data_IF_393085313364
#
_entry.id   IF_393085313364
#
_cell.length_a   1.000
_cell.length_b   1.000
_cell.length_c   1.000
_cell.angle_alpha   90.00
_cell.angle_beta   90.00
_cell.angle_gamma   90.00
#
_symmetry.space_group_name_H-M   'P 1'
#
loop_
_entity.id
_entity.type
_entity.pdbx_description
1 polymer ?
#
# COMPACT_ATOMS: atom_id res chain seq x y z
N UNK A 1 -12.45 80.12 18.98
CA UNK A 1 -11.79 80.46 18.33
C UNK A 1 -11.57 79.54 17.52
N UNK A 2 -11.83 79.88 16.19
CA UNK A 2 -11.42 79.40 14.74
C UNK A 2 -11.30 77.91 14.77
N UNK A 3 -11.91 77.10 14.04
CA UNK A 3 -12.99 77.07 12.09
C UNK A 3 -11.17 77.45 11.80
N UNK A 4 -11.35 76.45 10.19
CA UNK A 4 -10.93 76.70 8.89
C UNK A 4 -10.57 75.36 8.71
N UNK A 5 -10.64 74.77 8.08
CA UNK A 5 -10.99 74.76 6.47
C UNK A 5 -11.46 73.43 5.73
N UNK A 6 -12.83 73.18 4.89
CA UNK A 6 -13.03 73.79 3.56
C UNK A 6 -12.73 72.40 2.46
N UNK A 7 -13.27 71.77 1.67
CA UNK A 7 -14.21 72.54 0.89
C UNK A 7 -14.89 70.95 0.09
N UNK A 8 -15.61 70.75 0.02
CA UNK A 8 -16.50 70.51 -1.20
C UNK A 8 -16.21 69.85 -2.37
N UNK A 9 -17.33 69.32 -3.60
CA UNK A 9 -17.97 69.26 -3.87
C UNK A 9 -18.83 68.18 -4.58
N UNK A 10 -19.80 68.37 -4.60
CA UNK A 10 -20.47 67.39 -6.01
C UNK A 10 -21.22 66.55 -6.41
N UNK A 11 -22.22 65.71 -6.02
CA UNK A 11 -23.18 65.22 -7.88
C UNK A 11 -23.35 63.76 -7.71
N UNK A 12 -24.65 63.09 -8.06
CA UNK A 12 -25.32 62.88 -9.46
C UNK A 12 -25.18 61.04 -9.39
N UNK A 13 -26.41 60.77 -9.00
CA UNK A 13 -27.15 59.75 -9.42
C UNK A 13 -26.76 57.91 -10.55
N UNK A 14 -27.53 57.39 -9.86
CA UNK A 14 -27.62 55.84 -10.73
C UNK A 14 -26.80 54.69 -10.29
N UNK A 15 -27.60 53.92 -9.81
CA UNK A 15 -28.03 52.61 -10.61
C UNK A 15 -26.91 51.33 -11.46
N UNK A 16 -27.35 50.40 -10.90
CA UNK A 16 -27.30 49.02 -11.81
C UNK A 16 -26.63 47.89 -11.19
N UNK A 17 -27.57 46.96 -11.96
CA UNK A 17 -27.09 45.67 -12.01
C UNK A 17 -26.32 44.63 -11.27
N UNK A 18 -26.39 43.87 -11.11
CA UNK A 18 -25.70 42.43 -10.96
C UNK A 18 -24.62 42.08 -12.16
N UNK A 19 -23.68 41.74 -11.18
CA UNK A 19 -21.84 41.13 -12.01
C UNK A 19 -22.06 39.86 -11.46
N UNK A 20 -22.24 38.63 -12.64
CA UNK A 20 -21.71 37.41 -13.00
C UNK A 20 -20.30 37.64 -13.26
N UNK A 21 -19.74 37.08 -11.95
CA UNK A 21 -18.43 36.70 -13.08
C UNK A 21 -18.09 34.86 -13.29
N UNK A 22 -17.96 34.82 -14.51
CA UNK A 22 -17.47 33.71 -14.97
C UNK A 22 -16.27 33.14 -14.44
N UNK A 23 -15.79 32.04 -14.39
CA UNK A 23 -14.27 31.54 -13.75
C UNK A 23 -13.45 31.11 -15.37
N UNK A 24 -12.62 31.76 -15.20
CA UNK A 24 -11.61 31.71 -16.33
C UNK A 24 -11.23 29.65 -16.43
N UNK A 25 -11.50 28.91 -17.30
CA UNK A 25 -11.19 27.55 -17.84
C UNK A 25 -9.48 27.38 -17.98
N UNK A 26 -9.02 26.29 -16.87
CA UNK A 26 -7.38 26.12 -17.19
C UNK A 26 -7.28 24.91 -18.32
N UNK A 27 -6.84 25.33 -19.20
CA UNK A 27 -6.34 24.37 -20.24
C UNK A 27 -5.85 23.06 -19.82
N UNK A 28 -5.55 21.57 -19.48
CA UNK A 28 -4.78 20.96 -19.13
C UNK A 28 -3.81 20.79 -20.11
N UNK A 29 -2.59 20.66 -19.91
CA UNK A 29 -1.60 20.33 -21.08
C UNK A 29 -1.24 19.23 -20.24
N UNK A 30 -1.88 17.73 -20.76
CA UNK A 30 -1.29 16.76 -20.89
C UNK A 30 0.21 16.42 -21.49
N UNK A 31 1.02 16.50 -20.97
CA UNK A 31 2.49 15.79 -21.46
C UNK A 31 2.35 14.16 -21.21
N UNK A 32 2.14 13.74 -21.68
CA UNK A 32 2.25 12.19 -22.18
C UNK A 32 4.47 12.08 -21.96
N UNK A 33 4.77 11.80 -20.69
CA UNK A 33 5.98 10.88 -20.87
C UNK A 33 5.81 9.60 -20.90
N UNK A 34 6.25 9.50 -22.35
CA UNK A 34 6.21 7.89 -23.10
C UNK A 34 7.56 7.32 -22.32
N UNK A 35 7.07 6.62 -21.39
CA UNK A 35 8.38 5.84 -20.78
C UNK A 35 8.25 4.25 -21.98
N UNK A 36 8.86 4.10 -23.13
CA UNK A 36 9.42 2.67 -23.98
C UNK A 36 10.16 2.24 -22.39
N UNK A 37 9.92 1.57 -21.44
CA UNK A 37 10.77 0.69 -21.23
C UNK A 37 10.56 -0.74 -21.88
N UNK A 38 11.43 -1.69 -22.16
CA UNK A 38 11.20 -2.92 -22.77
C UNK A 38 10.77 -3.52 -21.47
N UNK A 39 9.37 -3.81 -21.51
CA UNK A 39 9.55 -5.50 -20.40
C UNK A 39 10.16 -6.26 -21.31
N UNK A 40 11.35 -6.74 -20.82
CA UNK A 40 11.92 -8.29 -21.02
C UNK A 40 10.45 -8.82 -20.01
N UNK A 41 10.03 -9.69 -20.59
CA UNK A 41 9.03 -10.57 -20.16
C UNK A 41 9.98 -11.56 -20.21
N UNK A 42 10.20 -11.75 -19.01
CA UNK A 42 10.94 -13.29 -18.06
C UNK A 42 9.49 -13.66 -17.76
N UNK A 43 8.63 -14.52 -18.53
CA UNK A 43 7.43 -15.32 -18.07
C UNK A 43 8.03 -16.11 -16.75
N UNK A 44 8.06 -16.37 -15.66
CA UNK A 44 8.27 -16.67 -14.60
C UNK A 44 6.78 -17.28 -13.96
N UNK A 45 6.35 -18.65 -14.57
CA UNK A 45 5.00 -18.98 -14.30
C UNK A 45 4.91 -19.05 -12.90
N UNK A 46 5.17 -17.76 -11.99
CA UNK A 46 4.36 -17.93 -10.73
C UNK A 46 3.17 -17.79 -10.23
N UNK A 47 2.67 -18.73 -9.33
CA UNK A 47 1.02 -18.95 -9.02
C UNK A 47 0.93 -17.70 -8.44
N UNK A 48 0.75 -16.68 -8.49
CA UNK A 48 0.46 -15.32 -7.51
C UNK A 48 -0.55 -15.58 -7.15
N UNK A 49 0.19 -15.82 -5.51
CA UNK A 49 -0.91 -16.17 -4.07
C UNK A 49 -2.26 -14.85 -4.35
N UNK A 50 -3.57 -15.70 -4.85
CA UNK A 50 -4.83 -15.16 -5.59
C UNK A 50 -5.44 -14.18 -5.20
N UNK A 51 -4.84 -13.69 -3.39
CA UNK A 51 -5.82 -12.84 -2.78
C UNK A 51 -4.73 -11.45 -2.42
N UNK A 52 -3.86 -11.24 -2.87
CA UNK A 52 -3.03 -9.56 -2.45
C UNK A 52 -3.27 -8.85 -3.96
N UNK A 53 -3.92 -8.44 -3.21
CA UNK A 53 -4.10 -6.92 -3.64
C UNK A 53 -3.70 -5.79 -2.42
N UNK A 54 -2.88 -4.67 -4.10
CA UNK A 54 -1.68 -3.99 -3.91
C UNK A 54 -2.66 -2.43 -3.54
N UNK A 55 -2.19 -1.93 -2.36
CA UNK A 55 -3.27 -1.16 -1.38
C UNK A 55 -2.93 -0.24 -2.33
N UNK A 56 -3.47 1.06 -1.75
CA UNK A 56 -4.23 2.45 -2.49
C UNK A 56 -2.98 3.17 -2.16
N UNK A 57 -1.73 3.32 -1.64
CA UNK A 57 -0.73 4.06 -1.87
C UNK A 57 -0.04 3.74 -3.19
N UNK A 58 0.67 2.33 -3.15
CA UNK A 58 1.10 1.87 -4.30
C UNK A 58 0.38 2.42 -5.78
N UNK A 59 -0.78 2.38 -5.32
CA UNK A 59 -1.32 2.41 -6.80
C UNK A 59 -1.10 4.24 -6.94
N UNK A 60 -0.30 4.84 -6.29
CA UNK A 60 -0.52 6.89 -6.40
C UNK A 60 0.73 6.53 -7.48
N UNK A 61 1.28 8.06 -8.12
CA UNK A 61 2.37 7.94 -8.87
C UNK A 61 3.36 7.66 -8.59
N UNK A 62 4.54 7.31 -8.76
CA UNK A 62 5.74 7.33 -8.19
C UNK A 62 6.10 8.55 -8.14
N UNK A 63 6.04 9.50 -8.79
CA UNK A 63 6.22 11.17 -7.70
C UNK A 63 5.56 11.86 -6.23
N UNK A 64 4.35 11.04 -6.52
CA UNK A 64 3.82 10.92 -5.06
C UNK A 64 4.75 10.09 -4.17
N UNK A 65 4.57 8.82 -4.24
CA UNK A 65 5.75 8.01 -3.61
C UNK A 65 6.95 8.28 -2.93
N UNK A 66 7.69 9.07 -3.97
CA UNK A 66 8.60 9.71 -3.55
C UNK A 66 8.85 11.15 -2.92
N UNK A 67 7.67 11.76 -2.93
CA UNK A 67 7.63 12.64 -2.19
C UNK A 67 7.12 12.38 -0.64
N UNK A 68 6.39 11.35 -0.66
CA UNK A 68 5.91 10.44 0.81
C UNK A 68 7.35 9.94 1.28
N UNK A 69 8.19 9.26 0.62
CA UNK A 69 9.48 8.65 1.40
C UNK A 69 10.35 9.71 1.34
N UNK A 70 10.15 10.72 1.13
CA UNK A 70 11.67 11.98 0.78
C UNK A 70 11.36 12.32 2.13
N UNK A 71 9.78 12.81 2.75
CA UNK A 71 9.08 13.72 3.89
C UNK A 71 9.78 12.58 5.53
N UNK A 72 9.91 11.45 5.10
CA UNK A 72 10.09 9.94 6.12
C UNK A 72 11.86 9.92 6.32
N UNK A 73 12.42 9.86 5.14
CA UNK A 73 13.65 9.59 5.29
C UNK A 73 14.47 10.86 5.39
N UNK A 74 13.80 12.01 5.23
CA UNK A 74 14.63 13.20 5.22
C UNK A 74 15.82 13.75 4.00
N UNK A 75 15.31 12.20 3.18
CA UNK A 75 16.16 12.29 1.66
C UNK A 75 15.81 12.24 0.64
N UNK A 76 16.49 13.22 -0.28
CA UNK A 76 15.89 13.71 -1.32
C UNK A 76 16.09 12.73 -2.37
N UNK A 77 15.79 11.81 -3.21
CA UNK A 77 15.77 11.07 -4.02
C UNK A 77 16.23 11.12 -5.62
N UNK A 78 17.01 12.40 -5.99
CA UNK A 78 16.98 12.90 -7.33
C UNK A 78 17.48 11.90 -8.13
N UNK A 79 18.20 11.14 -8.27
CA UNK A 79 18.62 9.95 -9.65
C UNK A 79 17.04 9.29 -9.82
N UNK A 80 16.87 9.38 -10.80
CA UNK A 80 15.86 8.64 -11.64
C UNK A 80 16.65 6.72 -11.31
N UNK A 81 17.30 6.27 -10.80
CA UNK A 81 18.14 5.39 -10.72
C UNK A 81 17.53 4.77 -9.11
N UNK A 82 18.03 5.28 -8.47
CA UNK A 82 17.17 5.42 -6.98
C UNK A 82 15.79 5.60 -6.73
N UNK A 83 15.14 6.00 -7.73
CA UNK A 83 13.54 6.38 -7.56
C UNK A 83 12.99 4.80 -8.15
N UNK A 84 13.45 4.36 -9.20
CA UNK A 84 12.95 2.96 -9.92
C UNK A 84 13.13 2.09 -8.65
N UNK A 85 14.35 1.76 -7.89
CA UNK A 85 15.02 0.80 -6.99
C UNK A 85 14.06 1.01 -5.73
N UNK A 86 13.43 2.00 -5.46
CA UNK A 86 12.65 2.38 -4.45
C UNK A 86 11.29 1.88 -4.23
N UNK A 87 10.86 2.50 -5.82
CA UNK A 87 9.26 1.54 -6.04
C UNK A 87 9.22 0.68 -6.39
N UNK A 88 10.26 -0.40 -6.89
CA UNK A 88 10.21 -1.89 -6.76
C UNK A 88 10.56 -2.57 -5.21
N UNK A 89 11.55 -1.95 -4.46
CA UNK A 89 12.00 -2.52 -3.25
C UNK A 89 10.67 -2.31 -2.46
N UNK A 90 10.02 -1.03 -2.29
CA UNK A 90 8.97 -1.11 -1.68
C UNK A 90 7.37 -1.68 -2.08
N UNK A 91 7.80 -2.26 -3.18
CA UNK A 91 6.22 -3.05 -3.49
C UNK A 91 6.60 -4.27 -3.41
N UNK A 92 7.67 -5.09 -3.21
CA UNK A 92 8.39 -6.19 -2.45
C UNK A 92 8.07 -6.15 -1.31
N UNK A 93 8.59 -5.21 -0.22
CA UNK A 93 8.39 -5.60 0.54
C UNK A 93 7.15 -5.31 1.36
N UNK A 94 5.84 -4.30 0.72
CA UNK A 94 4.76 -4.31 0.96
C UNK A 94 4.06 -5.37 0.73
N UNK A 95 4.15 -6.57 -0.12
CA UNK A 95 3.80 -7.88 -0.46
C UNK A 95 4.16 -8.84 0.22
N UNK A 96 5.43 -8.72 0.81
CA UNK A 96 6.40 -10.03 1.67
C UNK A 96 5.47 -9.60 2.56
N UNK A 97 5.22 -8.01 3.58
CA UNK A 97 4.51 -7.75 4.83
C UNK A 97 2.99 -8.17 4.92
N UNK A 98 2.50 -7.96 3.81
CA UNK A 98 1.11 -8.81 4.01
C UNK A 98 0.54 -10.26 3.48
N UNK A 99 1.67 -11.22 3.22
CA UNK A 99 2.36 -12.37 2.99
C UNK A 99 2.34 -12.74 4.44
N UNK A 100 3.35 -12.39 5.34
CA UNK A 100 3.31 -12.51 6.82
C UNK A 100 2.55 -12.46 7.77
N UNK A 101 1.77 -11.17 7.50
CA UNK A 101 -0.03 -11.21 8.11
C UNK A 101 -0.70 -12.00 7.68
N UNK A 102 -0.85 -12.43 6.90
CA UNK A 102 -1.93 -13.32 6.27
C UNK A 102 -1.59 -14.87 6.68
N UNK A 103 -0.24 -15.56 6.60
CA UNK A 103 0.08 -16.59 6.82
C UNK A 103 0.11 -16.82 8.71
N UNK A 104 0.20 -15.78 9.25
CA UNK A 104 0.31 -15.59 11.04
C UNK A 104 -1.47 -15.95 11.20
N UNK A 105 -2.40 -15.32 10.39
CA UNK A 105 -3.52 -15.19 10.72
C UNK A 105 -4.31 -17.02 10.20
N UNK A 106 -3.80 -18.03 9.05
CA UNK A 106 -3.89 -19.07 9.07
C UNK A 106 -3.90 -20.05 10.15
N UNK A 107 -2.07 -19.92 9.98
CA UNK A 107 -1.46 -20.61 11.09
C UNK A 107 -2.38 -20.60 13.12
N UNK A 108 -3.34 -19.19 13.14
CA UNK A 108 -3.60 -19.33 14.24
C UNK A 108 -5.13 -20.11 13.65
N UNK A 109 -5.37 -20.14 12.51
CA UNK A 109 -7.07 -20.87 12.61
C UNK A 109 -6.40 -22.59 12.32
N UNK A 110 -5.46 -22.99 12.45
CA UNK A 110 -5.06 -24.11 11.81
C UNK A 110 -4.97 -24.46 13.95
N UNK A 111 -3.79 -23.86 14.46
CA UNK A 111 -3.56 -24.08 16.17
C UNK A 111 -4.99 -24.03 16.57
N UNK A 112 -5.99 -23.53 16.36
CA UNK A 112 -7.23 -23.24 17.18
C UNK A 112 -7.98 -24.39 16.99
N UNK A 113 -8.14 -24.60 15.56
CA UNK A 113 -8.95 -25.97 15.33
C UNK A 113 -8.12 -27.01 15.88
N UNK A 114 -6.93 -27.60 15.53
CA UNK A 114 -6.40 -28.44 16.68
C UNK A 114 -6.73 -28.60 18.01
N UNK A 115 -6.53 -27.35 18.43
CA UNK A 115 -6.59 -27.36 20.31
C UNK A 115 -7.73 -27.66 20.37
N UNK A 116 -9.19 -27.39 19.45
CA UNK A 116 -10.69 -27.51 19.51
C UNK A 116 -10.73 -28.73 19.17
N UNK A 117 -10.30 -29.52 18.84
CA UNK A 117 -10.59 -30.87 17.95
C UNK A 117 -11.95 -31.27 17.07
N UNK A 118 -12.23 -29.74 16.50
CA UNK A 118 -13.05 -29.27 15.78
C UNK A 118 -12.69 -28.23 14.73
N UNK A 119 -14.02 -27.76 13.60
CA UNK A 119 -13.51 -27.22 12.43
C UNK A 119 -15.15 -26.14 12.61
N UNK A 120 -14.80 -24.89 12.79
CA UNK A 120 -16.44 -23.45 12.68
C UNK A 120 -16.65 -24.40 11.21
N UNK A 121 -17.99 -24.37 11.09
CA UNK A 121 -19.02 -25.12 9.50
C UNK A 121 -18.42 -24.19 8.29
N UNK A 122 -17.67 -22.97 8.49
CA UNK A 122 -17.19 -22.12 7.54
C UNK A 122 -15.93 -23.10 7.13
N UNK A 123 -15.03 -23.26 7.84
CA UNK A 123 -14.12 -24.04 7.23
C UNK A 123 -14.58 -25.02 6.49
N UNK A 124 -14.90 -26.11 6.77
CA UNK A 124 -15.65 -27.34 6.06
C UNK A 124 -16.54 -26.93 4.92
N UNK A 125 -17.08 -25.61 4.62
CA UNK A 125 -17.44 -25.15 3.44
C UNK A 125 -16.50 -24.40 2.70
N UNK A 126 -15.24 -24.04 3.06
CA UNK A 126 -13.91 -23.22 1.78
C UNK A 126 -13.49 -24.47 1.81
N UNK A 127 -13.49 -25.85 2.80
CA UNK A 127 -12.55 -27.35 2.49
C UNK A 127 -13.55 -28.01 1.46
N UNK A 128 -14.73 -27.71 1.36
CA UNK A 128 -15.68 -29.03 0.69
C UNK A 128 -15.79 -29.58 0.93
N UNK A 129 -15.46 -30.11 2.77
CA UNK A 129 -15.56 -31.58 3.30
C UNK A 129 -16.11 -31.59 4.68
N UNK A 130 -16.62 -32.53 5.18
CA UNK A 130 -17.36 -32.21 6.66
C UNK A 130 -15.88 -33.33 7.79
N UNK A 131 -14.98 -33.77 6.97
CA UNK A 131 -13.82 -34.34 7.37
C UNK A 131 -12.61 -33.42 8.06
N UNK A 132 -12.71 -33.58 9.40
CA UNK A 132 -11.50 -32.95 9.99
C UNK A 132 -9.85 -33.26 9.54
N UNK A 133 -9.40 -34.29 8.75
CA UNK A 133 -8.12 -33.96 8.45
C UNK A 133 -8.08 -33.57 7.32
N UNK A 134 -8.98 -33.59 6.34
CA UNK A 134 -8.76 -33.22 5.10
C UNK A 134 -9.01 -31.59 5.59
N UNK A 135 -9.85 -30.97 6.34
CA UNK A 135 -9.59 -29.39 6.35
C UNK A 135 -8.32 -29.17 7.17
N UNK A 136 -7.72 -29.86 7.69
CA UNK A 136 -6.23 -29.62 8.62
C UNK A 136 -5.53 -29.74 7.42
N UNK A 137 -5.62 -30.43 6.14
CA UNK A 137 -4.58 -30.55 5.24
C UNK A 137 -4.66 -29.42 3.85
N UNK A 138 -5.91 -29.37 3.94
CA UNK A 138 -6.50 -27.80 3.36
C UNK A 138 -5.73 -26.53 3.69
N UNK A 139 -5.68 -26.28 5.03
CA UNK A 139 -4.79 -25.95 6.05
C UNK A 139 -3.35 -25.36 5.62
N UNK A 140 -2.81 -26.58 6.04
CA UNK A 140 -1.28 -26.69 5.53
C UNK A 140 -0.97 -26.24 4.47
N UNK A 141 -1.66 -27.05 3.18
CA UNK A 141 -1.35 -26.67 2.14
C UNK A 141 -1.31 -25.19 1.79
N UNK A 142 -2.65 -24.37 2.23
CA UNK A 142 -2.67 -23.06 2.29
C UNK A 142 -1.52 -22.00 2.90
N UNK A 143 -1.23 -22.50 4.40
CA UNK A 143 -0.34 -22.12 5.17
C UNK A 143 1.52 -22.51 3.80
N UNK A 144 1.84 -23.16 3.86
CA UNK A 144 3.11 -23.90 2.90
C UNK A 144 2.72 -23.02 1.29
N UNK A 145 1.87 -22.72 0.74
CA UNK A 145 1.71 -21.85 -0.51
C UNK A 145 2.56 -20.50 0.01
N UNK A 146 1.79 -19.66 0.96
CA UNK A 146 1.70 -18.47 1.27
C UNK A 146 3.42 -18.71 1.37
N UNK A 147 3.91 -19.17 2.63
CA UNK A 147 5.38 -19.76 3.01
C UNK A 147 6.56 -19.50 1.45
N UNK A 148 6.37 -20.46 0.76
CA UNK A 148 6.45 -20.17 -0.64
C UNK A 148 6.86 -18.79 -1.37
N UNK A 149 5.91 -18.05 -1.24
CA UNK A 149 5.65 -16.29 -1.53
C UNK A 149 6.65 -15.90 -0.54
N UNK A 150 6.67 -15.84 0.20
CA UNK A 150 7.71 -15.01 1.28
C UNK A 150 9.29 -15.97 0.59
N UNK A 151 9.28 -16.48 0.54
CA UNK A 151 10.95 -17.12 0.18
C UNK A 151 11.04 -16.45 -1.22
N UNK A 152 10.18 -16.74 -2.30
CA UNK A 152 10.42 -15.88 -3.44
C UNK A 152 10.08 -14.27 -3.37
N UNK A 153 9.56 -13.45 -2.18
CA UNK A 153 9.88 -12.32 -2.30
C UNK A 153 11.67 -12.04 -1.69
N UNK A 154 11.99 -13.01 -0.43
CA UNK A 154 13.12 -12.73 0.59
C UNK A 154 13.97 -12.86 -0.64
N UNK A 155 13.66 -14.09 -1.61
CA UNK A 155 14.94 -14.11 -2.84
C UNK A 155 15.08 -12.64 -3.58
N UNK A 156 14.03 -12.43 -3.71
CA UNK A 156 14.14 -10.96 -4.49
C UNK A 156 14.53 -9.89 -4.22
N UNK A 157 14.23 -9.61 -2.69
CA UNK A 157 14.83 -8.64 -1.83
C UNK A 157 16.38 -9.29 -1.83
N UNK A 158 16.47 -9.80 -1.84
CA UNK A 158 18.04 -10.77 -1.89
C UNK A 158 19.21 -9.97 -3.06
N UNK A 159 18.43 -10.42 -4.24
CA UNK A 159 18.86 -9.85 -5.70
C UNK A 159 18.75 -8.88 -5.34
N UNK A 160 18.10 -7.95 -5.25
CA UNK A 160 17.69 -6.23 -5.23
C UNK A 160 19.01 -5.64 -4.32
N UNK A 161 19.48 -6.11 -3.21
CA UNK A 161 20.85 -6.26 -2.86
C UNK A 161 22.24 -5.27 -3.79
N UNK A 162 22.31 -6.42 -4.82
CA UNK A 162 23.40 -6.18 -5.85
C UNK A 162 23.03 -5.44 -6.59
N UNK A 163 21.91 -4.61 -6.76
CA UNK A 163 21.34 -3.51 -7.84
C UNK A 163 21.74 -2.44 -6.98
N UNK A 164 21.20 -2.26 -5.52
CA UNK A 164 21.21 -1.25 -4.98
C UNK A 164 22.19 0.23 -5.24
N UNK A 165 21.81 1.11 -5.60
CA UNK A 165 22.27 2.29 -6.53
C UNK A 165 23.56 2.96 -5.07
N UNK A 166 24.48 3.38 -5.77
CA UNK A 166 25.28 3.88 -4.32
C UNK A 166 24.74 5.36 -4.35
N UNK A 167 24.57 5.29 -3.26
CA UNK A 167 23.66 6.29 -2.36
C UNK A 167 24.20 7.43 -1.52
N UNK A 168 23.93 8.03 -0.57
CA UNK A 168 24.34 8.30 0.49
C UNK A 168 23.91 7.63 1.66
N UNK A 169 22.74 7.41 1.98
CA UNK A 169 21.73 5.95 2.46
C UNK A 169 22.48 4.93 2.93
N UNK A 170 23.01 4.06 3.82
CA UNK A 170 22.75 2.51 3.62
C UNK A 170 21.75 1.85 3.11
N UNK A 171 21.45 0.82 2.58
CA UNK A 171 20.51 0.07 2.36
C UNK A 171 19.84 -0.36 3.48
N UNK A 172 20.76 -0.80 4.67
CA UNK A 172 20.01 -1.02 5.67
C UNK A 172 19.14 -0.36 6.51
N UNK A 173 19.73 1.39 6.54
CA UNK A 173 18.84 2.19 6.93
C UNK A 173 17.76 2.77 6.08
N UNK A 174 17.94 2.59 4.62
CA UNK A 174 16.62 2.46 3.92
C UNK A 174 15.49 1.88 3.87
N UNK A 175 15.76 0.17 3.87
CA UNK A 175 15.15 -1.12 4.39
C UNK A 175 14.52 -0.68 5.39
N UNK A 176 15.01 -0.22 6.55
CA UNK A 176 14.44 0.52 7.61
C UNK A 176 13.01 1.42 7.59
N UNK A 177 13.41 2.38 6.81
CA UNK A 177 12.66 3.43 6.67
C UNK A 177 11.14 2.85 5.99
N UNK A 178 11.89 2.46 4.96
CA UNK A 178 10.49 1.15 3.72
C UNK A 178 9.52 0.68 5.01
N UNK A 179 9.89 -0.11 5.45
CA UNK A 179 10.02 -1.04 6.64
C UNK A 179 8.15 -0.36 7.33
N UNK A 180 9.08 0.79 8.17
CA UNK A 180 8.52 1.72 9.03
C UNK A 180 7.72 2.12 8.35
N UNK A 181 7.52 2.45 6.73
CA UNK A 181 6.15 3.48 6.05
C UNK A 181 5.30 2.57 5.87
N UNK A 182 5.69 0.80 5.56
CA UNK A 182 4.70 -0.33 4.98
C UNK A 182 4.14 -0.72 6.26
N UNK A 183 4.83 -0.59 7.52
CA UNK A 183 4.05 -0.76 8.58
C UNK A 183 2.99 0.30 8.84
N UNK A 184 3.17 1.60 8.84
CA UNK A 184 2.31 2.94 8.76
C UNK A 184 0.93 2.32 7.95
N UNK A 185 1.30 2.16 6.64
CA UNK A 185 0.17 2.25 5.31
C UNK A 185 -0.45 1.02 5.43
N UNK A 186 0.13 -0.55 6.73
CA UNK A 186 -0.53 -1.49 6.30
C UNK A 186 -0.79 -1.74 7.95
N UNK A 187 -1.21 -0.68 8.78
CA UNK A 187 -1.60 -1.58 10.29
C UNK A 187 -2.90 -1.55 10.35
N UNK A 188 -4.01 -1.39 9.18
CA UNK A 188 -5.56 -1.62 9.25
C UNK A 188 -5.45 -3.33 8.88
N UNK A 189 -4.43 -4.02 8.56
CA UNK A 189 -4.26 -5.28 8.38
C UNK A 189 -4.15 -6.28 9.56
N UNK A 190 -3.54 -5.90 10.57
CA UNK A 190 -3.49 -6.55 11.58
C UNK A 190 -4.95 -6.11 12.59
N UNK A 191 -5.60 -5.23 12.02
CA UNK A 191 -6.38 -5.04 13.12
C UNK A 191 -7.66 -5.88 12.42
N UNK A 192 -7.82 -5.72 10.90
CA UNK A 192 -8.86 -7.12 9.95
C UNK A 192 -8.49 -8.11 10.60
N UNK A 193 -7.34 -8.79 10.35
CA UNK A 193 -7.09 -10.51 10.70
C UNK A 193 -7.19 -10.25 12.23
N UNK A 194 -7.59 -9.80 13.37
CA UNK A 194 -7.76 -9.40 14.65
C UNK A 194 -8.98 -10.34 14.57
N UNK A 195 -9.80 -9.04 14.09
CA UNK A 195 -11.27 -9.26 14.25
C UNK A 195 -12.07 -10.28 12.96
N UNK A 196 -10.86 -11.06 11.82
CA UNK A 196 -11.29 -12.14 11.57
C UNK A 196 -11.28 -13.53 12.02
N UNK A 197 -10.34 -13.48 13.02
CA UNK A 197 -9.80 -14.19 14.08
C UNK A 197 -10.86 -13.98 15.13
N UNK A 198 -11.32 -13.77 15.71
CA UNK A 198 -12.33 -13.15 16.79
C UNK A 198 -13.68 -14.48 16.23
N UNK A 199 -14.06 -13.68 14.83
CA UNK A 199 -15.23 -14.11 14.18
C UNK A 199 -15.14 -15.66 13.72
N UNK A 200 -14.01 -16.19 13.72
CA UNK A 200 -13.45 -17.15 13.38
C UNK A 200 -13.83 -18.36 14.80
N UNK A 201 -13.03 -17.87 15.83
CA UNK A 201 -13.64 -18.39 17.41
C UNK A 201 -14.60 -18.52 17.56
N UNK A 202 -15.55 -16.91 17.50
CA UNK A 202 -17.20 -17.16 17.69
C UNK A 202 -17.99 -18.53 17.11
N UNK A 203 -17.29 -18.65 16.02
CA UNK A 203 -18.03 -20.03 15.04
C UNK A 203 -17.70 -21.07 15.71
N UNK A 204 -17.40 -21.24 17.09
CA UNK A 204 -17.10 -22.21 17.34
C UNK A 204 -18.30 -22.56 18.88
N UNK A 205 -19.42 -21.46 19.31
CA UNK A 205 -19.99 -21.29 19.89
C UNK A 205 -21.16 -21.32 19.34
#
# INVERSE_FOLDING_TARGET
ISVQDIKSNTRISKSTSSISVAQPKLKKMQRRINLNIPMTTTITNNTAYKHYRQPIYLKRSPMILIQMLTNITNYNFKKKEEQIFLCHRLDLLDKHYYLQVHQQLWQSYLDIGIQQHRWPDQLYTMAKTNDFQICQKYLDNHINTIKKEIDTCDIQLNNQNQSYPVTTLSLDQLDHYLKAFVDCQRKYLSMRNNKQLQKFIDNFH
#
